data_IF_277449991040
#
_entry.id   IF_277449991040
#
_cell.length_a   1.000
_cell.length_b   1.000
_cell.length_c   1.000
_cell.angle_alpha   90.00
_cell.angle_beta   90.00
_cell.angle_gamma   90.00
#
_symmetry.space_group_name_H-M   'P 1'
#
loop_
_entity.id
_entity.type
_entity.pdbx_description
1 polymer ?
#
# COMPACT_ATOMS: atom_id res chain seq x y z
N UNK A 1 15.93 -10.76 20.83
CA UNK A 1 14.14 -11.06 20.92
C UNK A 1 13.67 -10.04 19.89
N UNK A 2 12.92 -10.51 18.88
CA UNK A 2 12.19 -10.21 17.89
C UNK A 2 11.14 -9.42 18.35
N UNK A 3 11.34 -7.73 18.01
CA UNK A 3 10.31 -6.72 18.51
C UNK A 3 8.79 -7.24 17.70
N UNK A 4 7.57 -7.70 18.32
CA UNK A 4 6.52 -8.03 17.64
C UNK A 4 6.27 -7.03 16.18
N UNK A 5 5.52 -7.48 15.53
CA UNK A 5 4.31 -6.40 14.88
C UNK A 5 3.09 -5.56 16.06
N UNK A 6 3.40 -4.38 15.66
CA UNK A 6 1.94 -3.50 16.42
C UNK A 6 0.91 -3.35 15.48
N UNK A 7 0.21 -3.85 15.99
CA UNK A 7 -1.56 -3.27 15.23
C UNK A 7 -1.78 -1.82 15.30
N UNK A 8 -1.41 -1.10 14.02
CA UNK A 8 -2.11 0.18 14.04
C UNK A 8 -3.35 0.30 13.78
N UNK A 9 -4.39 0.70 14.71
CA UNK A 9 -5.69 1.05 14.07
C UNK A 9 -6.34 2.30 13.32
N UNK A 10 -5.60 1.82 12.13
CA UNK A 10 -6.17 3.29 11.06
C UNK A 10 -7.90 3.57 11.42
N UNK A 11 -8.25 4.93 10.81
CA UNK A 11 -9.58 5.14 11.28
C UNK A 11 -10.58 4.17 10.16
N UNK A 12 -11.82 3.37 10.89
CA UNK A 12 -12.53 2.64 10.33
C UNK A 12 -13.00 3.15 9.25
N UNK A 13 -12.79 3.33 7.96
CA UNK A 13 -13.36 3.70 6.56
C UNK A 13 -14.40 2.65 6.52
N UNK A 14 -15.77 2.58 6.37
CA UNK A 14 -16.28 1.48 5.71
C UNK A 14 -16.17 1.30 4.49
N UNK A 15 -16.19 0.00 3.54
CA UNK A 15 -15.97 -0.27 2.77
C UNK A 15 -17.06 0.27 2.09
N UNK A 16 -16.91 0.78 0.32
CA UNK A 16 -18.23 0.68 -0.30
C UNK A 16 -18.48 -0.75 -0.88
N UNK A 17 -19.89 -0.46 -1.52
CA UNK A 17 -19.84 -1.99 -2.70
C UNK A 17 -18.93 -2.50 -3.35
N UNK A 18 -18.32 -3.12 -3.00
CA UNK A 18 -17.36 -3.82 -4.20
C UNK A 18 -15.54 -3.69 -3.82
N UNK A 19 -15.62 -2.70 -2.45
CA UNK A 19 -14.47 -2.49 -1.90
C UNK A 19 -14.44 -3.53 -0.43
N UNK A 20 -12.89 -3.89 -0.11
CA UNK A 20 -12.70 -4.76 1.04
C UNK A 20 -10.90 -4.57 1.65
N UNK A 21 -10.96 -5.21 2.68
CA UNK A 21 -9.61 -4.45 3.22
C UNK A 21 -9.06 -5.97 3.69
N UNK A 22 -7.52 -5.46 3.36
CA UNK A 22 -6.47 -6.90 3.68
C UNK A 22 -5.65 -6.53 5.17
N UNK A 23 -4.85 -7.03 5.87
CA UNK A 23 -4.22 -6.84 6.97
C UNK A 23 -2.79 -6.91 5.72
N UNK A 24 -1.68 -5.60 5.64
CA UNK A 24 -0.67 -5.48 5.11
C UNK A 24 0.46 -5.37 6.62
N UNK A 25 1.51 -5.89 6.27
CA UNK A 25 2.57 -5.48 7.25
C UNK A 25 3.34 -4.76 6.30
N UNK A 26 3.56 -3.78 7.21
CA UNK A 26 4.89 -2.75 6.52
C UNK A 26 6.13 -2.32 6.96
N UNK A 27 7.08 -2.64 6.39
CA UNK A 27 8.51 -2.03 6.78
C UNK A 27 9.55 -1.06 6.25
N UNK A 28 10.53 -0.60 6.83
CA UNK A 28 11.44 0.13 6.51
C UNK A 28 12.32 -0.28 5.14
N UNK A 29 12.64 -2.02 5.60
CA UNK A 29 13.63 -2.75 5.00
C UNK A 29 12.85 -4.08 5.01
N UNK A 30 13.59 -5.12 3.91
CA UNK A 30 12.44 -6.22 3.94
C UNK A 30 12.71 -7.15 4.63
N UNK A 31 13.58 -7.08 5.74
CA UNK A 31 13.86 -8.36 6.91
C UNK A 31 14.09 -7.65 8.16
N UNK A 32 13.44 -6.08 7.89
CA UNK A 32 13.94 -5.37 9.27
C UNK A 32 12.86 -6.12 10.30
N UNK A 33 13.48 -6.33 11.53
CA UNK A 33 12.75 -7.56 12.83
C UNK A 33 11.48 -6.05 13.06
N UNK A 34 11.51 -4.84 12.79
CA UNK A 34 9.81 -3.93 13.18
C UNK A 34 9.53 -4.17 11.86
N UNK A 35 7.92 -3.98 12.43
CA UNK A 35 6.98 -3.85 11.04
C UNK A 35 5.57 -3.26 11.71
N UNK A 36 4.88 -2.68 11.19
CA UNK A 36 3.68 -2.23 11.29
C UNK A 36 2.50 -3.43 10.46
N UNK A 37 1.29 -3.81 11.56
CA UNK A 37 0.45 -4.30 10.69
C UNK A 37 -0.94 -3.26 10.90
N UNK A 38 -1.38 -3.07 9.78
CA UNK A 38 -2.12 -2.13 9.41
C UNK A 38 -3.76 -2.98 8.38
N UNK A 39 -4.73 -2.19 8.70
CA UNK A 39 -5.89 -2.74 7.34
C UNK A 39 -5.93 -1.91 6.40
N UNK A 40 -5.37 -2.51 5.21
CA UNK A 40 -5.63 -1.32 4.19
C UNK A 40 -6.95 -1.63 3.10
N UNK A 41 -7.59 -0.48 2.54
CA UNK A 41 -8.55 -0.81 1.73
C UNK A 41 -7.45 -1.09 0.52
N UNK A 42 -8.31 -2.07 -0.10
CA UNK A 42 -7.71 -2.75 -1.78
C UNK A 42 -8.24 -1.57 -2.73
N UNK A 43 -7.67 -0.43 -3.66
CA UNK A 43 -7.66 -0.03 -4.42
C UNK A 43 -6.81 -0.76 -5.58
N UNK A 44 -7.13 -0.87 -6.77
CA UNK A 44 -5.82 -2.11 -8.19
C UNK A 44 -6.16 -0.67 -8.66
N UNK A 45 -7.00 0.95 -8.94
CA UNK A 45 -6.67 1.90 -10.02
C UNK A 45 -6.14 2.84 -9.11
N UNK A 46 -6.19 2.85 -7.82
CA UNK A 46 -4.66 3.79 -7.02
C UNK A 46 -3.40 3.56 -7.60
N UNK A 47 -2.47 4.40 -7.98
CA UNK A 47 -1.67 4.37 -8.64
C UNK A 47 -0.32 4.07 -6.80
N UNK A 48 -1.04 5.08 -5.76
CA UNK A 48 -0.05 4.87 -4.61
C UNK A 48 -0.51 3.96 -3.69
N UNK A 49 0.42 3.49 -2.97
CA UNK A 49 -0.42 3.03 -1.07
C UNK A 49 0.06 4.76 -0.78
N UNK A 50 -1.66 4.26 0.36
CA UNK A 50 -1.06 5.37 1.40
C UNK A 50 -1.49 5.17 3.02
N UNK A 51 -0.52 5.40 3.86
CA UNK A 51 -0.03 4.65 4.75
C UNK A 51 -0.19 5.48 6.03
N UNK A 52 -0.80 5.80 7.29
CA UNK A 52 -0.57 6.59 8.18
C UNK A 52 1.00 7.52 8.46
N UNK A 53 1.23 8.46 8.25
CA UNK A 53 2.20 9.03 8.52
C UNK A 53 3.09 8.58 9.44
N UNK A 54 2.38 8.59 10.89
CA UNK A 54 2.63 8.08 12.18
C UNK A 54 3.66 7.06 12.20
N UNK A 55 3.30 6.23 10.98
CA UNK A 55 3.09 4.61 11.37
C UNK A 55 4.42 4.63 10.32
N UNK A 56 4.69 5.10 9.41
CA UNK A 56 6.12 5.55 8.63
C UNK A 56 7.19 6.12 9.63
N UNK A 57 6.83 7.10 10.57
CA UNK A 57 7.70 8.02 10.88
C UNK A 57 8.19 7.03 12.32
N UNK A 58 7.65 5.92 12.35
CA UNK A 58 7.72 5.02 13.73
C UNK A 58 8.91 4.00 13.26
N UNK A 59 8.14 3.47 12.04
CA UNK A 59 9.41 2.88 11.29
C UNK A 59 10.40 3.29 10.90
N UNK A 60 10.61 4.92 10.75
CA UNK A 60 11.97 5.55 10.78
C UNK A 60 12.18 5.59 9.02
N UNK A 61 11.18 5.21 7.95
CA UNK A 61 11.11 5.75 6.62
C UNK A 61 10.70 7.08 6.39
N UNK A 62 11.67 7.72 5.80
CA UNK A 62 11.99 8.74 4.87
C UNK A 62 11.31 9.46 4.69
N UNK A 63 10.29 10.64 4.82
CA UNK A 63 9.90 11.87 3.64
C UNK A 63 11.26 12.15 2.57
N UNK A 64 10.79 11.65 1.07
CA UNK A 64 11.46 11.75 0.03
C UNK A 64 11.17 13.00 -1.10
N UNK A 65 9.78 12.75 -1.59
CA UNK A 65 9.40 13.58 -2.72
C UNK A 65 7.92 14.00 -2.52
N UNK A 66 7.61 15.36 -2.63
CA UNK A 66 5.98 15.86 -2.94
C UNK A 66 5.93 15.00 -4.19
N UNK A 67 4.23 14.75 -3.79
CA UNK A 67 3.86 14.06 -4.92
C UNK A 67 2.32 14.92 -4.90
N UNK A 68 1.88 15.27 -5.85
CA UNK A 68 0.78 16.26 -6.29
C UNK A 68 -0.37 15.32 -6.66
N UNK A 69 -1.65 15.94 -5.89
CA UNK A 69 -3.06 15.44 -6.00
C UNK A 69 -3.90 16.26 -6.19
N UNK A 70 -5.28 16.45 -7.05
CA UNK A 70 -6.39 17.28 -7.06
C UNK A 70 -7.34 16.65 -6.27
N UNK A 71 -7.98 17.43 -5.42
CA UNK A 71 -8.82 16.79 -4.53
C UNK A 71 -10.23 17.26 -5.69
N UNK A 72 -11.93 16.52 -5.55
CA UNK A 72 -12.68 16.71 -5.82
C UNK A 72 -13.42 18.37 -6.59
N UNK A 73 -12.52 18.77 -5.41
CA UNK A 73 -13.73 19.68 -5.85
C UNK A 73 -12.06 21.17 -6.51
N UNK A 74 -11.29 20.47 -7.33
CA UNK A 74 -10.42 20.88 -7.75
C UNK A 74 -9.09 21.20 -7.45
N UNK A 75 -9.10 21.37 -6.29
CA UNK A 75 -7.99 21.94 -5.41
C UNK A 75 -6.58 21.65 -5.41
N UNK A 76 -5.07 22.15 -5.43
CA UNK A 76 -3.98 20.99 -6.22
C UNK A 76 -3.47 20.77 -4.64
N UNK A 77 -3.40 19.90 -3.71
CA UNK A 77 -2.44 19.48 -2.61
C UNK A 77 -1.39 18.49 -2.95
N UNK A 78 -0.49 18.39 -2.17
CA UNK A 78 0.51 17.66 -1.86
C UNK A 78 0.88 16.84 -1.39
N UNK A 79 0.96 15.48 -0.82
CA UNK A 79 1.47 15.20 -0.40
C UNK A 79 3.18 14.68 -0.13
N UNK A 80 3.77 13.84 0.83
CA UNK A 80 4.91 13.46 0.95
C UNK A 80 5.34 12.20 0.48
N UNK A 81 6.28 11.57 -0.24
CA UNK A 81 6.24 10.07 -0.43
C UNK A 81 6.89 9.90 0.14
N UNK A 82 7.78 8.26 0.65
CA UNK A 82 8.55 7.45 0.55
C UNK A 82 8.84 6.21 0.08
N UNK A 83 9.55 5.19 0.85
CA UNK A 83 9.70 3.76 -0.04
C UNK A 83 9.76 3.33 1.26
N UNK A 84 8.52 2.39 0.74
CA UNK A 84 8.58 0.92 1.97
C UNK A 84 7.87 -0.45 1.20
N UNK A 85 8.47 -1.56 2.07
CA UNK A 85 8.54 -2.64 1.78
C UNK A 85 6.62 -3.18 2.40
N UNK A 86 6.27 -3.57 1.68
CA UNK A 86 4.72 -4.05 1.91
C UNK A 86 4.72 -5.74 1.88
N UNK A 87 3.97 -6.27 2.78
CA UNK A 87 3.83 -8.23 2.82
C UNK A 87 2.20 -7.87 2.98
N UNK A 88 1.97 -8.92 2.07
CA UNK A 88 0.09 -9.67 2.51
C UNK A 88 -0.27 -10.90 1.14
N UNK A 89 -0.56 -11.89 1.90
CA UNK A 89 -0.82 -13.05 1.07
C UNK A 89 0.53 -13.94 0.52
N UNK A 90 1.51 -13.60 1.81
CA UNK A 90 2.60 -14.30 1.43
C UNK A 90 3.56 -13.71 0.41
N UNK A 91 3.61 -12.32 -0.58
CA UNK A 91 4.01 -11.87 -1.33
C UNK A 91 4.37 -10.92 -0.43
N UNK A 92 5.77 -10.02 -1.29
CA UNK A 92 6.44 -9.05 -0.62
C UNK A 92 6.71 -8.55 -1.96
N UNK A 93 6.85 -6.78 -1.60
CA UNK A 93 7.54 -5.57 -2.77
C UNK A 93 7.97 -4.31 -1.28
N UNK A 94 8.47 -3.89 -2.67
CA UNK A 94 9.00 -2.68 -2.08
C UNK A 94 8.00 -1.22 -3.35
N UNK A 95 7.81 -0.32 -2.72
CA UNK A 95 6.58 0.44 -3.58
C UNK A 95 6.89 2.03 -2.88
N UNK A 96 6.60 3.37 -3.55
CA UNK A 96 6.36 4.16 -3.04
C UNK A 96 4.67 4.48 -2.57
N UNK A 97 5.24 4.53 -1.31
CA UNK A 97 3.99 5.07 -0.26
C UNK A 97 3.81 6.67 0.25
N UNK A 98 2.58 7.09 0.03
CA UNK A 98 2.26 8.14 0.79
C UNK A 98 1.83 8.58 2.29
N UNK A 99 2.71 9.18 2.78
CA UNK A 99 2.59 9.68 4.14
C UNK A 99 0.65 10.23 3.64
N UNK A 100 0.11 9.22 4.77
CA UNK A 100 -1.54 9.71 4.86
C UNK A 100 -1.48 10.84 5.97
N UNK A 101 -2.25 12.24 6.02
CA UNK A 101 -2.43 12.91 6.56
C UNK A 101 -3.78 12.32 7.68
N UNK A 102 -3.94 13.04 8.32
CA UNK A 102 -5.45 12.82 9.69
C UNK A 102 -6.85 12.36 8.67
N UNK A 103 -7.14 11.37 8.55
CA UNK A 103 -8.14 11.52 8.04
C UNK A 103 -8.39 10.75 6.72
N UNK A 104 -7.11 10.95 5.98
CA UNK A 104 -6.66 10.01 4.45
C UNK A 104 -6.93 8.37 5.00
N UNK A 105 -7.60 7.38 4.11
CA UNK A 105 -7.65 6.12 3.94
C UNK A 105 -6.67 5.64 3.78
N UNK A 106 -5.82 4.53 4.72
CA UNK A 106 -4.88 3.40 4.47
C UNK A 106 -5.21 2.64 3.46
N UNK A 107 -4.50 2.94 2.28
CA UNK A 107 -4.75 2.19 1.02
C UNK A 107 -3.61 1.26 0.39
N UNK A 108 -3.43 -0.11 0.06
CA UNK A 108 -2.68 -0.31 -1.02
C UNK A 108 -3.18 -0.63 -2.09
N UNK A 109 -2.50 0.40 -3.06
CA UNK A 109 -2.67 0.50 -4.19
C UNK A 109 -2.26 -0.31 -5.66
N UNK A 110 -2.84 -0.18 -6.64
CA UNK A 110 -2.80 -1.16 -8.22
C UNK A 110 -1.56 -1.28 -8.21
N UNK A 111 -0.18 0.12 -7.44
CA UNK A 111 1.45 -0.64 -8.06
C UNK A 111 1.90 -1.31 -7.54
N UNK A 112 1.41 -1.37 -5.85
CA UNK A 112 1.45 -2.19 -5.07
C UNK A 112 1.21 -4.22 -5.27
N UNK A 113 -0.05 -3.81 -5.48
CA UNK A 113 -0.70 -5.21 -6.30
C UNK A 113 0.21 -6.00 -7.41
N UNK A 114 0.15 -5.18 -8.61
CA UNK A 114 0.89 -5.64 -9.43
C UNK A 114 2.18 -6.21 -8.89
N UNK A 115 3.31 -5.16 -8.53
CA UNK A 115 4.48 -5.77 -8.09
C UNK A 115 4.53 -6.53 -7.49
N UNK A 116 3.80 -7.17 -6.37
CA UNK A 116 3.38 -8.36 -5.88
C UNK A 116 2.66 -9.50 -6.80
N UNK A 117 1.94 -9.23 -7.71
CA UNK A 117 1.42 -10.27 -8.56
C UNK A 117 -0.11 -10.69 -8.40
N UNK A 118 -0.63 -9.40 -7.68
CA UNK A 118 -2.24 -9.85 -6.47
C UNK A 118 -3.18 -9.32 -7.45
N UNK A 119 -4.51 -10.35 -7.19
CA UNK A 119 -5.53 -9.40 -8.21
C UNK A 119 -6.40 -9.36 -7.41
N UNK A 120 -7.17 -8.68 -7.17
CA UNK A 120 -8.45 -8.34 -6.10
C UNK A 120 -9.84 -9.65 -6.42
N UNK A 121 -10.26 -10.15 -5.42
CA UNK A 121 -10.71 -10.95 -5.49
C UNK A 121 -12.29 -10.71 -4.78
N UNK A 122 -13.10 -9.30 -5.28
CA UNK A 122 -14.15 -8.54 -4.52
C UNK A 122 -15.32 -9.94 -3.60
N UNK A 123 -15.85 -10.84 -4.79
CA UNK A 123 -16.55 -12.02 -4.43
C UNK A 123 -16.18 -12.41 -2.75
N UNK A 124 -15.25 -12.63 -2.69
CA UNK A 124 -14.41 -13.45 -1.43
C UNK A 124 -13.52 -12.61 -0.78
N UNK A 125 -13.56 -11.22 -0.90
CA UNK A 125 -12.66 -10.58 -0.56
C UNK A 125 -11.59 -10.49 0.25
N UNK A 126 -10.37 -10.96 -0.46
CA UNK A 126 -9.13 -11.57 -0.61
C UNK A 126 -8.18 -10.97 -1.59
N UNK A 127 -7.04 -10.88 -1.82
CA UNK A 127 -6.25 -11.19 -2.23
C UNK A 127 -5.84 -12.10 -3.19
N UNK A 128 -5.34 -13.09 -4.37
CA UNK A 128 -5.23 -13.85 -4.79
C UNK A 128 -3.98 -13.84 -6.16
N UNK A 129 -3.44 -14.62 -6.09
CA UNK A 129 -2.21 -14.55 -6.72
C UNK A 129 -2.49 -14.48 -7.79
N UNK A 130 -1.98 -13.54 -9.24
CA UNK A 130 -2.15 -12.98 -10.30
C UNK A 130 -1.23 -14.45 -11.49
N UNK A 131 -2.18 -14.45 -12.78
CA UNK A 131 -1.53 -15.54 -13.91
C UNK A 131 -0.17 -15.01 -13.82
N UNK A 132 0.33 -16.19 -14.20
CA UNK A 132 1.76 -16.00 -14.82
C UNK A 132 2.30 -14.73 -15.60
N UNK A 133 3.27 -13.96 -15.68
CA UNK A 133 3.75 -12.54 -16.10
C UNK A 133 3.80 -13.17 -17.71
N UNK A 134 3.27 -13.18 -18.60
CA UNK A 134 4.19 -13.15 -20.09
C UNK A 134 5.02 -12.37 -19.97
N UNK A 135 6.38 -12.99 -20.70
CA UNK A 135 7.73 -12.20 -20.80
C UNK A 135 7.54 -11.05 -21.87
N UNK A 136 8.50 -9.87 -21.81
CA UNK A 136 8.36 -8.82 -23.04
C UNK A 136 8.79 -9.31 -23.93
N UNK A 137 8.00 -9.42 -25.33
CA UNK A 137 8.42 -9.85 -26.37
C UNK A 137 8.89 -8.94 -27.03
N UNK A 138 10.20 -8.99 -27.65
CA UNK A 138 10.72 -7.63 -28.94
C UNK A 138 9.38 -7.41 -29.76
N UNK A 139 9.02 -6.96 -30.59
CA UNK A 139 8.69 -6.72 -31.54
C UNK A 139 9.89 -6.66 -32.43
N UNK A 140 9.87 -7.89 -33.48
CA UNK A 140 11.16 -8.10 -34.18
C UNK A 140 10.85 -6.67 -35.10
N UNK A 141 11.83 -6.66 -35.99
CA UNK A 141 12.80 -5.03 -36.31
C UNK A 141 11.11 -4.87 -37.65
#
# INVERSE_FOLDING_TARGET
>A
MTKRAEFVEGRRTRAAAGQFFVNIEVRAQPNASEAKLLRALVDPEGRYSWVPAAALEDLGIMRRQPIWFTTPDGERVSRLAGYAFFTTEGAQTVDTVIFAEQGDPTILGGHALAAMNLVPDAQSKRLVAGQPLQLPTSAAP
#
